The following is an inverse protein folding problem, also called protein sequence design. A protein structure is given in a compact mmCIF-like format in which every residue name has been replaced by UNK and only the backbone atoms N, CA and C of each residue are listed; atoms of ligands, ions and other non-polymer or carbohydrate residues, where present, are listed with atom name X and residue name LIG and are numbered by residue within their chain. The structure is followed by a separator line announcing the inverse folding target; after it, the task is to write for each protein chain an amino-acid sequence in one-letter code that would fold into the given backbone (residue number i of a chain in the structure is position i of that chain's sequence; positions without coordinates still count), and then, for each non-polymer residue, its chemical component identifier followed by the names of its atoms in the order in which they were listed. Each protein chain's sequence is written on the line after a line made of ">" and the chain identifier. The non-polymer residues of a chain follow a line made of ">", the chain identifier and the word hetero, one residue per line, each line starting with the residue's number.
data_IF_514995644441
#
_entry.id   IF_514995644441
#
_cell.length_a   1.000
_cell.length_b   1.000
_cell.length_c   1.000
_cell.angle_alpha   90.00
_cell.angle_beta   90.00
_cell.angle_gamma   90.00
#
_symmetry.space_group_name_H-M   'P 1'
#
loop_
_entity.id
_entity.type
_entity.pdbx_description
1 polymer ?
#
# COMPACT_ATOMS: atom_id res chain seq x y z
N UNK A 1 -39.93 38.81 1.93
CA UNK A 1 -41.05 38.73 1.06
C UNK A 1 -40.79 37.27 0.57
N UNK A 2 -41.38 36.42 1.56
CA UNK A 2 -41.19 34.74 0.93
C UNK A 2 -42.09 34.63 -0.08
N UNK A 3 -41.30 32.88 -0.57
CA UNK A 3 -42.49 32.05 -1.44
C UNK A 3 -42.14 31.02 -0.69
N UNK A 4 -43.09 30.15 -0.63
CA UNK A 4 -43.69 28.62 -0.03
C UNK A 4 -43.36 27.48 -0.95
N UNK A 5 -42.29 26.57 -0.51
CA UNK A 5 -43.24 25.29 -0.08
C UNK A 5 -44.15 24.51 -1.18
N UNK A 6 -43.39 23.23 -1.68
CA UNK A 6 -44.44 21.91 -1.60
C UNK A 6 -43.77 20.93 -2.02
N UNK A 7 -43.02 19.90 -1.79
CA UNK A 7 -43.87 18.68 -1.16
C UNK A 7 -44.67 17.74 -2.09
N UNK A 8 -44.29 16.32 -2.53
CA UNK A 8 -44.89 15.31 -2.71
C UNK A 8 -43.86 14.44 -3.27
N UNK A 9 -43.34 13.04 -2.66
CA UNK A 9 -43.75 11.72 -2.27
C UNK A 9 -44.80 10.99 -3.56
N UNK A 10 -43.81 9.39 -3.42
CA UNK A 10 -44.18 8.32 -3.43
C UNK A 10 -43.57 7.36 -3.10
N UNK A 11 -43.43 6.52 -2.06
CA UNK A 11 -42.94 5.12 -1.79
C UNK A 11 -43.88 4.61 -1.70
N UNK A 12 -43.95 3.05 -2.50
CA UNK A 12 -44.08 2.27 -3.25
C UNK A 12 -43.42 0.95 -3.10
N UNK A 13 -44.02 -0.22 -2.82
CA UNK A 13 -44.54 -1.30 -2.14
C UNK A 13 -43.83 -2.44 -1.53
N UNK A 14 -44.14 -3.27 -0.59
CA UNK A 14 -43.67 -4.34 -0.37
C UNK A 14 -44.60 -5.30 -0.93
N UNK A 15 -43.82 -6.50 -1.65
CA UNK A 15 -44.25 -7.36 -2.33
C UNK A 15 -43.52 -8.56 -1.55
N UNK A 16 -43.91 -9.35 -0.59
CA UNK A 16 -43.70 -10.33 0.06
C UNK A 16 -44.15 -11.75 -0.52
N UNK A 17 -43.53 -12.58 -0.88
CA UNK A 17 -44.19 -13.81 -1.83
C UNK A 17 -43.01 -14.89 -1.96
N UNK A 18 -43.18 -15.95 -0.77
CA UNK A 18 -42.55 -16.90 -0.51
C UNK A 18 -43.16 -17.65 -1.13
N UNK A 19 -42.91 -19.21 -1.76
CA UNK A 19 -42.87 -20.45 -2.03
C UNK A 19 -41.67 -21.06 -3.15
N UNK A 20 -40.93 -22.06 -2.00
CA UNK A 20 -40.52 -23.24 -2.35
C UNK A 20 -39.49 -23.60 -3.10
N UNK A 21 -38.21 -23.15 -3.23
CA UNK A 21 -37.16 -24.43 -2.76
C UNK A 21 -37.09 -25.54 -4.42
N UNK A 22 -35.62 -26.34 -4.72
CA UNK A 22 -34.63 -26.41 -5.18
C UNK A 22 -34.14 -26.91 -6.40
N UNK A 23 -33.62 -26.44 -7.55
CA UNK A 23 -32.75 -27.54 -8.12
C UNK A 23 -31.28 -27.23 -8.86
N UNK A 24 -30.54 -27.63 -8.60
CA UNK A 24 -28.86 -27.79 -8.99
C UNK A 24 -29.17 -27.82 -10.49
N UNK A 25 -28.12 -26.32 -10.75
CA UNK A 25 -27.46 -26.56 -12.40
C UNK A 25 -26.22 -25.40 -12.09
N UNK A 26 -25.22 -26.22 -11.94
CA UNK A 26 -23.65 -26.75 -11.58
C UNK A 26 -23.56 -26.12 -13.00
N UNK A 27 -23.82 -25.05 -13.95
CA UNK A 27 -22.77 -24.69 -15.12
C UNK A 27 -21.08 -24.51 -15.09
N UNK A 28 -20.54 -25.40 -15.55
CA UNK A 28 -19.45 -25.28 -15.70
C UNK A 28 -18.85 -23.60 -16.29
N UNK A 29 -18.03 -23.25 -15.26
CA UNK A 29 -17.44 -21.75 -15.95
C UNK A 29 -16.57 -21.48 -15.28
N UNK A 30 -15.44 -21.72 -15.61
CA UNK A 30 -14.01 -21.29 -15.37
C UNK A 30 -13.94 -20.26 -16.43
N UNK A 31 -13.32 -19.11 -16.29
CA UNK A 31 -12.19 -18.75 -16.11
C UNK A 31 -12.07 -17.25 -14.88
N UNK A 32 -10.81 -16.78 -14.77
CA UNK A 32 -10.65 -15.95 -14.20
C UNK A 32 -11.25 -15.39 -12.22
N UNK A 33 -10.71 -16.03 -11.73
CA UNK A 33 -9.82 -15.34 -10.61
C UNK A 33 -8.63 -14.46 -11.50
N UNK A 34 -9.32 -13.19 -11.73
CA UNK A 34 -8.01 -11.92 -11.59
C UNK A 34 -7.57 -12.02 -9.95
N UNK A 35 -6.40 -12.30 -10.06
CA UNK A 35 -6.21 -11.75 -9.08
C UNK A 35 -5.97 -10.05 -8.96
N UNK A 36 -6.96 -9.93 -8.21
CA UNK A 36 -6.63 -8.12 -8.12
C UNK A 36 -5.94 -8.02 -7.10
N UNK A 37 -4.27 -8.10 -7.93
CA UNK A 37 -3.45 -7.41 -7.43
C UNK A 37 -3.67 -5.72 -7.61
N UNK A 38 -4.24 -4.82 -6.60
CA UNK A 38 -4.30 -3.52 -6.62
C UNK A 38 -3.87 -2.54 -7.58
N UNK A 39 -4.92 -2.82 -8.13
CA UNK A 39 -4.33 -1.24 -9.59
C UNK A 39 -3.68 -0.19 -8.99
N UNK A 40 -2.48 -0.20 -8.74
CA UNK A 40 -1.89 0.81 -7.89
C UNK A 40 -2.35 1.99 -9.23
N UNK A 41 -2.84 3.01 -7.47
CA UNK A 41 -3.44 4.23 -8.34
C UNK A 41 -2.66 5.37 -9.81
N UNK A 42 -2.94 4.67 -10.53
CA UNK A 42 -2.00 4.77 -11.50
C UNK A 42 -1.47 6.37 -11.82
N UNK A 43 -0.04 6.12 -11.26
CA UNK A 43 0.89 6.69 -12.18
C UNK A 43 2.23 6.69 -11.21
N UNK A 44 2.50 6.92 -10.38
CA UNK A 44 3.40 6.27 -9.74
C UNK A 44 3.81 5.27 -9.18
N UNK A 45 5.27 4.69 -9.98
CA UNK A 45 5.31 2.91 -9.65
C UNK A 45 5.74 2.86 -8.13
N UNK A 46 5.96 4.09 -7.43
CA UNK A 46 6.56 4.22 -5.98
C UNK A 46 5.23 3.60 -4.77
N UNK A 47 4.41 4.01 -5.15
CA UNK A 47 3.36 4.08 -3.80
C UNK A 47 2.31 3.06 -4.03
N UNK A 48 1.70 2.97 -2.90
CA UNK A 48 0.39 1.73 -2.42
C UNK A 48 1.50 0.65 -2.46
N UNK A 49 2.39 0.17 -2.43
CA UNK A 49 3.55 -1.22 -2.39
C UNK A 49 4.08 -1.21 -1.51
N UNK A 50 3.85 -2.76 -1.38
CA UNK A 50 5.29 -2.91 0.30
C UNK A 50 6.43 -3.22 -0.43
N UNK A 51 7.37 -2.49 0.04
CA UNK A 51 8.84 -3.04 -0.46
C UNK A 51 9.55 -3.47 0.61
N UNK A 52 10.26 -4.37 0.07
CA UNK A 52 11.19 -5.24 1.15
C UNK A 52 12.70 -5.24 0.75
N UNK A 53 13.36 -4.63 1.87
CA UNK A 53 14.85 -4.61 1.86
C UNK A 53 15.79 -5.75 1.16
N UNK A 54 16.02 -5.89 0.33
CA UNK A 54 16.82 -7.23 -0.18
C UNK A 54 18.26 -6.24 0.47
N UNK A 55 19.10 -7.78 0.79
CA UNK A 55 20.63 -7.41 0.95
C UNK A 55 21.47 -6.84 1.97
N UNK A 56 20.13 -7.14 2.91
CA UNK A 56 19.75 -6.25 4.42
C UNK A 56 21.16 -6.91 5.57
N UNK A 57 21.93 -6.34 5.82
CA UNK A 57 22.87 -7.26 6.44
C UNK A 57 22.66 -6.50 8.15
N UNK A 58 21.48 -5.93 8.34
CA UNK A 58 21.10 -5.00 9.89
C UNK A 58 20.75 -6.06 10.70
N UNK A 59 20.70 -7.66 10.28
CA UNK A 59 19.93 -8.13 11.19
C UNK A 59 18.79 -7.98 11.50
N UNK A 60 17.92 -7.30 10.40
CA UNK A 60 16.22 -7.06 10.99
C UNK A 60 15.55 -7.72 9.46
N UNK A 61 15.08 -9.01 10.06
CA UNK A 61 14.52 -9.50 8.45
C UNK A 61 13.41 -8.65 7.96
N UNK A 62 13.24 -8.47 7.00
CA UNK A 62 11.60 -8.19 6.39
C UNK A 62 11.27 -6.57 6.78
N UNK A 63 12.83 -5.81 7.01
CA UNK A 63 12.69 -4.27 7.11
C UNK A 63 11.70 -3.91 5.63
N UNK A 64 10.74 -3.25 5.54
CA UNK A 64 10.01 -2.72 4.64
C UNK A 64 9.61 -1.39 4.39
N UNK A 65 9.25 -0.92 3.71
CA UNK A 65 8.55 0.19 3.19
C UNK A 65 7.04 0.70 2.08
N UNK A 66 6.02 1.13 2.83
CA UNK A 66 5.48 1.28 2.12
C UNK A 66 5.10 2.81 1.84
N UNK A 67 5.17 3.36 0.90
CA UNK A 67 4.79 5.02 0.58
C UNK A 67 3.51 5.26 0.00
N UNK A 68 2.50 5.53 0.70
CA UNK A 68 1.25 5.95 0.58
C UNK A 68 1.19 7.06 0.00
N UNK A 69 0.14 7.31 -1.20
CA UNK A 69 -0.62 8.37 -2.00
C UNK A 69 -0.97 9.74 -0.91
N UNK A 70 -1.15 9.51 0.33
CA UNK A 70 -1.79 10.47 1.35
C UNK A 70 -0.98 11.48 1.93
N UNK A 71 1.04 10.70 2.20
CA UNK A 71 2.10 11.13 2.43
C UNK A 71 2.47 10.30 3.95
N UNK A 72 1.95 8.97 3.97
CA UNK A 72 1.85 8.47 5.35
C UNK A 72 3.13 7.26 4.67
N UNK A 73 4.22 7.12 5.31
CA UNK A 73 5.28 6.33 4.85
C UNK A 73 4.85 5.59 6.27
N UNK A 74 4.94 4.12 5.75
CA UNK A 74 4.72 3.14 6.60
C UNK A 74 6.13 2.49 6.73
N UNK A 75 7.16 2.09 7.75
CA UNK A 75 8.62 1.93 7.96
C UNK A 75 8.30 0.74 9.18
N UNK A 76 8.47 -0.46 8.49
CA UNK A 76 8.73 -1.75 9.47
C UNK A 76 10.01 -2.71 9.16
N UNK A 77 10.22 -3.54 10.23
CA UNK A 77 10.56 -4.69 10.01
C UNK A 77 9.98 -5.70 11.41
N UNK A 78 10.55 -7.20 10.65
CA UNK A 78 10.09 -8.52 11.45
C UNK A 78 9.84 -8.25 12.69
N UNK A 79 11.25 -7.78 13.38
CA UNK A 79 11.38 -7.81 14.98
C UNK A 79 11.19 -6.38 15.25
N UNK A 80 10.89 -5.78 14.60
CA UNK A 80 10.60 -4.03 15.38
C UNK A 80 8.97 -3.59 15.30
N UNK A 81 8.78 -2.50 15.95
CA UNK A 81 7.63 -1.98 15.87
C UNK A 81 7.23 -1.01 14.07
N UNK A 82 6.44 -0.68 13.75
CA UNK A 82 5.89 -0.28 12.58
C UNK A 82 6.37 1.30 12.98
N UNK A 83 6.82 2.40 12.00
CA UNK A 83 6.76 3.74 12.30
C UNK A 83 5.87 4.31 11.17
N UNK A 84 5.30 5.41 11.77
CA UNK A 84 4.35 6.53 10.63
C UNK A 84 5.40 7.40 10.56
N UNK A 85 5.60 7.93 9.71
CA UNK A 85 6.15 8.95 8.83
C UNK A 85 5.81 10.03 8.01
N UNK A 86 5.41 11.30 8.04
CA UNK A 86 4.96 12.05 7.07
C UNK A 86 6.54 12.01 6.02
N UNK A 87 5.84 11.89 4.46
CA UNK A 87 6.96 11.58 3.29
C UNK A 87 6.31 12.71 2.70
N UNK A 88 7.22 12.69 1.53
CA UNK A 88 6.89 13.64 0.09
C UNK A 88 7.97 12.93 -1.29
N UNK A 89 7.28 13.46 -2.07
CA UNK A 89 7.93 13.25 -3.47
C UNK A 89 8.55 15.04 -3.36
N UNK A 90 10.20 14.84 -3.44
CA UNK A 90 10.38 16.28 -3.84
C UNK A 90 10.35 16.44 -5.51
N UNK A 91 10.93 15.39 -6.26
CA UNK A 91 11.18 15.46 -7.53
C UNK A 91 10.83 13.93 -7.85
N UNK A 92 11.22 13.66 -9.24
CA UNK A 92 10.94 12.75 -10.26
C UNK A 92 12.00 11.81 -9.99
N UNK A 93 13.11 12.03 -8.95
CA UNK A 93 13.73 11.51 -8.63
C UNK A 93 14.76 11.74 -6.93
N UNK A 94 13.67 12.60 -6.38
CA UNK A 94 13.80 12.42 -4.54
C UNK A 94 12.96 12.53 -3.81
N UNK A 95 12.74 11.94 -2.69
CA UNK A 95 12.03 12.01 -1.96
C UNK A 95 12.30 12.51 0.05
N UNK A 96 11.76 13.28 0.25
CA UNK A 96 12.30 13.29 1.74
C UNK A 96 11.01 12.42 2.57
N UNK A 97 11.31 12.08 4.13
CA UNK A 97 10.48 12.35 5.18
C UNK A 97 10.75 12.30 6.12
N UNK A 98 9.92 12.25 7.46
CA UNK A 98 10.39 12.75 8.47
C UNK A 98 10.96 11.53 9.71
N UNK A 99 12.03 11.83 10.67
CA UNK A 99 12.15 10.68 11.40
C UNK A 99 13.03 11.32 12.22
N UNK A 100 12.49 10.96 13.60
CA UNK A 100 12.97 11.72 15.18
C UNK A 100 13.63 12.75 15.05
N UNK A 101 12.53 13.63 14.39
CA UNK A 101 12.61 15.67 14.15
C UNK A 101 13.69 15.93 13.45
N UNK A 102 14.16 15.14 12.32
CA UNK A 102 14.91 15.22 11.31
C UNK A 102 14.39 15.14 9.77
N UNK A 103 14.41 15.42 9.00
CA UNK A 103 14.16 15.12 7.55
C UNK A 103 15.43 14.34 6.84
N UNK A 104 15.08 13.38 6.87
CA UNK A 104 15.89 12.44 5.62
C UNK A 104 15.68 12.37 4.84
N UNK A 105 16.67 12.54 3.36
CA UNK A 105 16.66 12.66 2.03
C UNK A 105 17.10 11.46 1.46
N UNK A 106 16.48 11.42 0.32
CA UNK A 106 16.71 10.22 -0.51
C UNK A 106 17.13 10.25 -2.21
N UNK A 107 18.05 10.33 -2.74
CA UNK A 107 17.47 9.84 -4.00
C UNK A 107 17.20 8.70 -4.80
N UNK A 108 15.90 8.62 -5.21
CA UNK A 108 15.78 7.34 -6.03
C UNK A 108 16.69 7.01 -7.21
N UNK A 109 17.49 6.05 -7.25
CA UNK A 109 18.38 5.60 -8.12
C UNK A 109 17.72 5.03 -9.14
N UNK A 110 16.61 3.96 -8.93
CA UNK A 110 16.04 2.82 -9.72
C UNK A 110 14.56 2.96 -9.30
N UNK A 111 13.76 2.87 -9.94
CA UNK A 111 12.14 2.47 -9.51
C UNK A 111 12.00 2.18 -11.02
N UNK A 112 11.58 0.69 -10.89
CA UNK A 112 10.70 -0.08 -11.91
C UNK A 112 9.61 -0.96 -11.55
N UNK A 113 9.29 -2.05 -11.74
CA UNK A 113 7.96 -3.06 -11.34
C UNK A 113 8.47 -3.79 -10.10
N UNK A 114 10.15 -3.94 -10.47
CA UNK A 114 10.67 -5.50 -9.12
C UNK A 114 11.64 -4.41 -8.43
N UNK A 115 12.53 -3.66 -8.49
CA UNK A 115 13.37 -2.84 -7.82
C UNK A 115 12.72 -1.31 -7.95
N UNK A 116 13.04 -1.31 -6.02
CA UNK A 116 13.68 0.36 -5.80
C UNK A 116 14.52 0.63 -5.23
N UNK A 117 15.52 1.00 -5.64
CA UNK A 117 16.67 1.84 -5.14
C UNK A 117 17.04 3.01 -4.67
N UNK A 118 17.26 3.35 -3.70
CA UNK A 118 17.01 4.56 -2.60
C UNK A 118 19.05 4.96 -2.39
N UNK A 119 19.38 6.17 -2.52
CA UNK A 119 20.19 6.69 -1.61
C UNK A 119 20.11 8.07 -0.51
N UNK A 120 19.89 7.06 0.12
CA UNK A 120 19.66 7.97 1.81
C UNK A 120 20.72 8.81 1.71
N UNK A 121 20.64 10.35 2.00
CA UNK A 121 21.85 11.04 2.47
C UNK A 121 21.80 11.35 4.28
N UNK A 122 22.79 10.78 4.71
CA UNK A 122 22.28 10.85 6.12
C UNK A 122 23.81 11.25 6.66
N UNK A 123 23.52 11.86 8.18
CA UNK A 123 24.97 12.31 8.58
C UNK A 123 25.99 12.46 8.61
N UNK A 124 26.60 10.27 8.33
CA UNK A 124 27.68 10.09 8.15
C UNK A 124 27.94 9.60 6.86
N UNK A 125 26.91 9.79 5.99
CA UNK A 125 27.53 9.67 4.56
C UNK A 125 26.51 9.13 3.92
N UNK A 126 26.28 9.01 2.86
CA UNK A 126 25.48 8.29 1.70
C UNK A 126 24.76 6.34 1.77
N UNK A 127 23.68 6.29 2.31
CA UNK A 127 23.83 5.03 2.35
C UNK A 127 22.71 4.13 1.09
N UNK A 128 23.63 3.31 0.56
CA UNK A 128 22.41 2.64 -0.58
C UNK A 128 21.14 1.69 0.28
N UNK A 129 19.97 1.44 -0.36
CA UNK A 129 19.08 0.81 0.23
C UNK A 129 18.54 -0.02 -1.05
N UNK A 130 18.57 -0.72 -1.14
CA UNK A 130 17.56 -2.13 -2.46
C UNK A 130 16.70 -2.24 -1.98
N UNK A 131 15.22 -2.37 -2.45
CA UNK A 131 14.25 -3.62 -2.24
C UNK A 131 13.13 -3.57 -3.05
N UNK A 132 12.76 -4.67 -3.58
CA UNK A 132 11.79 -5.56 -4.13
C UNK A 132 10.53 -5.81 -3.70
N UNK A 133 9.35 -5.72 -4.58
CA UNK A 133 8.16 -5.74 -4.03
C UNK A 133 7.96 -7.10 -3.13
N UNK A 134 7.17 -6.95 -1.95
CA UNK A 134 7.01 -8.02 -1.59
C UNK A 134 5.90 -9.19 -2.07
N UNK A 135 6.34 -10.28 -1.87
CA UNK A 135 5.58 -11.61 -2.55
C UNK A 135 4.45 -11.49 -1.61
N UNK A 136 3.41 -12.24 -1.68
CA UNK A 136 2.19 -12.38 -1.55
C UNK A 136 1.91 -13.97 -1.36
N UNK A 137 1.60 -15.06 -0.02
CA UNK A 137 1.46 -14.54 1.28
C UNK A 137 3.36 -13.79 1.55
N UNK A 138 3.34 -13.20 2.47
CA UNK A 138 4.50 -13.15 3.33
C UNK A 138 4.34 -13.47 4.47
N UNK A 139 5.78 -14.23 5.39
CA UNK A 139 5.02 -14.18 6.65
C UNK A 139 6.49 -13.97 7.29
N UNK A 140 6.72 -12.97 8.52
CA UNK A 140 8.18 -12.88 9.26
C UNK A 140 8.83 -14.20 9.87
N UNK A 141 9.70 -14.44 10.03
CA UNK A 141 10.88 -15.67 10.65
C UNK A 141 10.43 -15.17 11.95
N UNK A 142 10.31 -15.87 12.84
CA UNK A 142 10.26 -16.19 14.40
C UNK A 142 11.37 -15.63 14.95
N UNK A 143 11.24 -14.64 15.56
CA UNK A 143 12.51 -14.28 16.29
C UNK A 143 13.67 -15.24 17.08
N UNK A 144 14.74 -15.35 16.96
CA UNK A 144 15.74 -16.36 18.12
C UNK A 144 15.26 -15.88 19.18
N UNK A 145 15.22 -17.49 19.81
CA UNK A 145 15.26 -17.32 21.55
C UNK A 145 16.56 -17.03 21.81
#
# INVERSE_FOLDING_TARGET
>A
MDKKAAILALMTAWGVGTCALPAMAQDAGAPATEAAGAEADGDNPLLNRVWVRSGDDSGLPGAMQIFLADGTLVSDSCWETYRLSKWQQVSETEISWEEDGMTINADITALTADELVLNLKLVDGVEEQRFAPAETPYLCPDMPK
#
